data_IF_498534887786
#
_entry.id   IF_498534887786
#
_cell.length_a   1.000
_cell.length_b   1.000
_cell.length_c   1.000
_cell.angle_alpha   90.00
_cell.angle_beta   90.00
_cell.angle_gamma   90.00
#
_symmetry.space_group_name_H-M   'P 1'
#
loop_
_entity.id
_entity.type
_entity.pdbx_description
1 polymer ?
#
# COMPACT_ATOMS: atom_id res chain seq x y z
N UNK A 1 -47.85 7.82 -0.41
CA UNK A 1 -46.47 6.97 -0.08
C UNK A 1 -46.65 6.65 1.17
N UNK A 2 -46.35 5.04 1.08
CA UNK A 2 -46.42 4.41 2.33
C UNK A 2 -45.24 4.62 3.34
N UNK A 3 -45.03 4.65 4.70
CA UNK A 3 -43.47 4.52 5.29
C UNK A 3 -42.91 3.42 4.33
N UNK A 4 -43.38 2.22 3.91
CA UNK A 4 -42.37 0.86 3.06
C UNK A 4 -42.14 0.90 2.00
N UNK A 5 -42.60 2.42 1.31
CA UNK A 5 -41.97 3.02 0.03
C UNK A 5 -40.63 4.02 0.12
N UNK A 6 -40.95 4.60 1.09
CA UNK A 6 -39.69 5.28 1.72
C UNK A 6 -38.82 5.11 2.23
N UNK A 7 -38.73 3.75 3.12
CA UNK A 7 -37.94 2.63 3.24
C UNK A 7 -36.97 1.89 2.17
N UNK A 8 -38.07 1.57 1.17
CA UNK A 8 -37.38 0.97 -0.09
C UNK A 8 -36.48 2.04 -0.78
N UNK A 9 -36.71 3.08 -0.60
CA UNK A 9 -36.18 4.68 -1.74
C UNK A 9 -34.48 4.19 -1.05
N UNK A 10 -34.31 4.33 0.63
CA UNK A 10 -33.29 4.51 1.43
C UNK A 10 -32.02 3.76 0.52
N UNK A 11 -33.07 1.87 1.08
CA UNK A 11 -32.88 0.79 1.13
C UNK A 11 -31.93 0.74 -0.55
N UNK A 12 -32.50 1.10 -1.81
CA UNK A 12 -32.01 1.38 -2.74
C UNK A 12 -31.30 2.28 -3.24
N UNK A 13 -30.75 3.27 -2.54
CA UNK A 13 -29.59 4.16 -2.60
C UNK A 13 -28.37 3.29 -1.85
N UNK A 14 -28.97 2.97 -0.54
CA UNK A 14 -27.40 2.35 0.30
C UNK A 14 -27.18 0.82 -0.65
N UNK A 15 -27.96 -0.29 -1.10
CA UNK A 15 -28.00 -1.00 -2.12
C UNK A 15 -26.77 -0.85 -3.20
N UNK A 16 -27.46 0.30 -3.88
CA UNK A 16 -26.89 0.39 -5.18
C UNK A 16 -25.27 1.38 -4.75
N UNK A 17 -25.06 1.79 -3.65
CA UNK A 17 -23.31 2.35 -3.11
C UNK A 17 -23.02 1.20 -2.80
N UNK A 18 -23.74 0.25 -2.38
CA UNK A 18 -23.01 -1.06 -1.67
C UNK A 18 -22.20 -1.95 -2.68
N UNK A 19 -23.18 -2.38 -3.74
CA UNK A 19 -23.17 -3.04 -4.51
C UNK A 19 -22.08 -2.23 -6.19
N UNK A 20 -22.50 -1.27 -6.30
CA UNK A 20 -21.93 0.13 -7.42
C UNK A 20 -20.24 0.05 -7.31
N UNK A 21 -19.58 0.12 -6.04
CA UNK A 21 -18.41 -0.33 -5.84
C UNK A 21 -17.58 -1.10 -5.82
N UNK A 22 -18.56 -2.29 -6.20
CA UNK A 22 -18.23 -3.66 -6.13
C UNK A 22 -18.16 -4.66 -7.94
N UNK A 23 -19.37 -3.61 -8.60
CA UNK A 23 -19.67 -4.20 -9.78
C UNK A 23 -19.10 -3.53 -11.29
N UNK A 24 -18.22 -2.88 -11.29
CA UNK A 24 -17.41 -2.61 -12.20
C UNK A 24 -16.03 -3.36 -12.66
N UNK A 25 -15.86 -4.21 -11.94
CA UNK A 25 -14.38 -4.87 -12.04
C UNK A 25 -14.63 -6.67 -12.19
N UNK A 26 -15.73 -7.30 -13.07
CA UNK A 26 -15.69 -8.90 -13.31
C UNK A 26 -16.39 -9.08 -14.13
N UNK A 27 -15.62 -8.93 -15.57
CA UNK A 27 -15.64 -9.66 -16.81
C UNK A 27 -14.11 -9.71 -17.62
N UNK A 28 -12.84 -10.43 -17.25
CA UNK A 28 -12.25 -11.20 -17.80
C UNK A 28 -11.44 -12.25 -16.56
N UNK A 29 -12.21 -13.75 -16.15
CA UNK A 29 -11.55 -14.74 -16.01
C UNK A 29 -10.86 -15.14 -17.38
N UNK A 30 -9.80 -15.03 -17.35
CA UNK A 30 -9.21 -16.69 -18.03
C UNK A 30 -7.47 -16.33 -17.82
N UNK A 31 -7.13 -17.74 -17.77
CA UNK A 31 -5.89 -17.93 -16.61
C UNK A 31 -4.74 -18.00 -16.52
N UNK A 32 -4.31 -17.48 -15.30
CA UNK A 32 -3.24 -17.50 -15.31
C UNK A 32 -2.44 -17.43 -13.10
N UNK A 33 -2.36 -18.19 -12.64
CA UNK A 33 -2.07 -18.89 -10.96
C UNK A 33 -0.79 -19.21 -11.53
N UNK A 34 0.12 -18.72 -10.31
CA UNK A 34 1.36 -19.09 -10.18
C UNK A 34 2.73 -19.17 -11.28
N UNK A 35 3.12 -17.93 -10.58
CA UNK A 35 4.93 -17.61 -10.13
C UNK A 35 5.34 -16.04 -10.07
N UNK A 36 5.64 -15.81 -9.30
CA UNK A 36 5.92 -14.60 -8.46
C UNK A 36 6.39 -14.58 -7.25
N UNK A 37 7.27 -15.57 -6.42
CA UNK A 37 7.83 -15.19 -5.22
C UNK A 37 9.43 -14.90 -5.51
N UNK A 38 9.96 -15.96 -6.55
CA UNK A 38 11.50 -16.24 -6.52
C UNK A 38 12.26 -15.51 -6.93
N UNK A 39 12.31 -13.96 -7.75
CA UNK A 39 13.05 -13.42 -8.90
C UNK A 39 13.65 -12.51 -8.21
N UNK A 40 13.87 -11.84 -6.84
CA UNK A 40 14.65 -10.95 -6.62
C UNK A 40 15.56 -10.90 -5.53
N UNK A 41 16.17 -12.63 -5.31
CA UNK A 41 16.78 -12.54 -4.37
C UNK A 41 18.21 -13.34 -4.77
N UNK A 42 17.84 -13.26 -6.40
CA UNK A 42 19.32 -14.09 -7.93
C UNK A 42 20.03 -12.98 -7.81
N UNK A 43 19.50 -12.15 -8.08
CA UNK A 43 20.36 -11.18 -9.50
C UNK A 43 21.48 -10.76 -8.95
N UNK A 44 21.48 -9.78 -7.13
CA UNK A 44 22.47 -9.45 -7.07
C UNK A 44 23.93 -9.96 -6.15
N UNK A 45 24.00 -11.40 -6.47
CA UNK A 45 25.19 -12.18 -6.56
C UNK A 45 26.17 -12.22 -7.74
N UNK A 46 25.38 -12.91 -8.85
CA UNK A 46 26.48 -13.21 -9.95
C UNK A 46 26.59 -12.12 -10.53
N UNK A 47 26.27 -10.68 -9.99
CA UNK A 47 26.69 -9.64 -10.78
C UNK A 47 28.42 -9.43 -10.10
N UNK A 48 28.29 -9.43 -9.21
CA UNK A 48 29.74 -9.33 -8.42
C UNK A 48 30.99 -10.45 -8.74
N UNK A 49 30.56 -11.65 -8.98
CA UNK A 49 31.61 -12.66 -9.06
C UNK A 49 32.17 -12.36 -10.15
N UNK A 50 31.51 -11.81 -11.27
CA UNK A 50 31.85 -11.93 -12.84
C UNK A 50 32.84 -10.67 -13.37
N UNK A 51 32.93 -9.70 -12.40
CA UNK A 51 33.88 -8.69 -12.02
C UNK A 51 35.28 -9.22 -11.76
N UNK A 52 35.31 -9.27 -10.94
CA UNK A 52 36.91 -10.10 -10.01
C UNK A 52 37.28 -11.36 -10.95
N UNK A 53 36.37 -12.15 -11.64
CA UNK A 53 37.07 -13.31 -12.14
C UNK A 53 37.44 -12.47 -13.74
N UNK A 54 36.98 -11.71 -14.26
CA UNK A 54 37.92 -10.56 -15.19
C UNK A 54 39.18 -9.78 -14.83
N UNK A 55 38.71 -9.20 -14.16
CA UNK A 55 40.58 -8.59 -13.53
C UNK A 55 41.47 -9.28 -13.10
N UNK A 56 41.41 -10.90 -12.62
CA UNK A 56 42.30 -11.63 -12.85
C UNK A 56 42.99 -12.53 -13.57
N UNK A 57 41.79 -12.46 -14.84
CA UNK A 57 41.99 -12.80 -16.28
C UNK A 57 43.43 -11.87 -17.27
N UNK A 58 42.87 -10.49 -16.88
CA UNK A 58 43.62 -9.34 -17.58
C UNK A 58 45.23 -9.21 -16.88
N UNK A 59 45.00 -9.68 -15.54
CA UNK A 59 46.80 -9.53 -14.65
C UNK A 59 47.38 -10.61 -14.83
N UNK A 60 46.76 -12.29 -15.65
CA UNK A 60 47.77 -12.67 -15.84
C UNK A 60 48.49 -13.24 -17.28
N UNK A 61 47.75 -12.59 -18.11
CA UNK A 61 47.91 -12.18 -19.43
C UNK A 61 49.08 -11.16 -19.72
N UNK A 62 49.13 -10.31 -19.44
CA UNK A 62 50.14 -9.10 -18.71
C UNK A 62 51.32 -9.45 -18.62
N UNK A 63 51.20 -10.20 -17.49
CA UNK A 63 52.48 -10.92 -16.92
C UNK A 63 53.01 -12.22 -18.29
N UNK A 64 52.08 -12.76 -18.86
CA UNK A 64 52.51 -13.92 -20.17
C UNK A 64 53.37 -12.92 -20.80
N UNK A 65 52.91 -12.12 -21.32
CA UNK A 65 53.53 -11.00 -22.64
C UNK A 65 54.61 -10.59 -22.54
N UNK A 66 54.79 -9.99 -20.89
CA UNK A 66 55.77 -9.46 -20.79
C UNK A 66 57.34 -10.70 -20.78
N UNK A 67 56.90 -11.94 -20.26
CA UNK A 67 57.89 -12.84 -20.12
C UNK A 67 58.43 -13.52 -21.25
N UNK A 68 57.58 -13.92 -22.75
CA UNK A 68 57.75 -14.36 -23.79
C UNK A 68 58.84 -13.12 -24.87
N UNK A 69 58.49 -11.73 -24.41
CA UNK A 69 59.46 -11.21 -25.16
C UNK A 69 60.41 -10.80 -24.59
N UNK A 70 61.09 -10.49 -23.40
CA UNK A 70 62.19 -10.79 -22.96
C UNK A 70 63.12 -11.94 -23.17
N UNK A 71 62.35 -13.68 -23.26
CA UNK A 71 62.59 -14.49 -23.51
C UNK A 71 63.72 -14.63 -25.46
N UNK A 72 62.56 -13.78 -26.16
CA UNK A 72 63.11 -13.68 -27.88
C UNK A 72 64.63 -12.50 -27.90
N UNK A 73 64.42 -11.59 -27.18
CA UNK A 73 66.01 -10.61 -27.30
C UNK A 73 66.84 -11.95 -26.68
N UNK A 74 66.65 -12.13 -25.97
CA UNK A 74 68.02 -13.02 -25.35
C UNK A 74 68.74 -14.15 -26.30
N UNK A 75 67.36 -14.73 -27.41
CA UNK A 75 67.68 -15.45 -28.15
C UNK A 75 68.75 -14.80 -29.66
N UNK A 76 68.51 -13.65 -29.82
CA UNK A 76 68.98 -12.73 -30.77
C UNK A 76 69.83 -11.89 -30.73
N UNK A 77 69.93 -11.91 -29.49
CA UNK A 77 71.61 -10.97 -29.21
C UNK A 77 72.75 -12.44 -28.73
N UNK A 78 72.25 -13.66 -28.77
CA UNK A 78 72.98 -15.26 -28.87
C UNK A 78 73.51 -15.06 -29.92
N UNK A 79 72.95 -15.07 -31.11
CA UNK A 79 73.29 -15.55 -32.53
C UNK A 79 74.00 -14.80 -33.19
N UNK A 80 73.88 -13.35 -32.92
CA UNK A 80 74.99 -12.42 -33.28
C UNK A 80 76.13 -12.15 -32.84
N UNK A 81 76.20 -12.61 -31.25
CA UNK A 81 77.58 -12.89 -30.83
C UNK A 81 78.29 -14.26 -31.59
N UNK A 82 77.87 -15.04 -32.62
CA UNK A 82 78.62 -15.99 -32.77
C UNK A 82 79.13 -16.26 -33.83
N UNK A 83 78.71 -14.99 -34.50
CA UNK A 83 78.96 -14.87 -36.37
C UNK A 83 80.09 -13.52 -36.59
N UNK A 84 80.12 -13.28 -35.00
CA UNK A 84 81.25 -12.11 -35.46
C UNK A 84 82.47 -12.53 -35.45
N UNK A 85 82.81 -13.66 -34.70
CA UNK A 85 84.16 -14.19 -34.12
C UNK A 85 84.61 -15.12 -34.90
N UNK A 86 84.22 -15.13 -36.64
CA UNK A 86 84.81 -16.00 -37.68
C UNK A 86 85.13 -15.85 -38.70
N UNK A 87 85.30 -14.55 -39.24
CA UNK A 87 85.55 -13.33 -40.44
C UNK A 87 86.60 -12.79 -40.53
N UNK A 88 87.15 -12.92 -39.20
CA UNK A 88 89.03 -12.13 -39.29
C UNK A 88 90.15 -13.13 -39.82
N UNK A 89 89.86 -13.93 -40.83
CA UNK A 89 91.27 -14.76 -40.72
C UNK A 89 91.33 -14.51 -42.20
N UNK A 90 90.74 -13.92 -43.16
CA UNK A 90 90.72 -13.93 -44.84
C UNK A 90 90.23 -12.98 -45.70
N UNK A 91 90.78 -11.43 -45.25
CA UNK A 91 90.97 -10.48 -46.12
C UNK A 91 91.74 -10.16 -46.69
N UNK A 92 92.33 -9.81 -47.54
CA UNK A 92 93.45 -9.61 -48.20
C UNK A 92 93.82 -8.12 -48.74
N UNK A 93 94.48 -7.35 -47.89
CA UNK A 93 94.69 -5.96 -47.93
C UNK A 93 94.60 -5.34 -49.41
N UNK A 94 93.78 -5.18 -50.02
CA UNK A 94 93.83 -4.38 -51.09
C UNK A 94 94.02 -2.75 -51.03
N UNK A 95 94.86 -2.40 -50.59
CA UNK A 95 95.46 -0.68 -50.24
C UNK A 95 95.77 -0.15 -51.81
N UNK A 96 94.94 0.27 -52.66
CA UNK A 96 95.54 0.70 -53.99
C UNK A 96 94.07 2.11 -53.95
N UNK A 97 94.34 3.24 -53.35
CA UNK A 97 93.56 4.21 -53.09
C UNK A 97 92.87 4.54 -54.83
N UNK A 98 91.67 4.32 -55.10
CA UNK A 98 91.09 4.86 -56.34
C UNK A 98 90.00 5.80 -56.07
N UNK A 99 90.36 7.28 -56.54
CA UNK A 99 89.60 8.51 -56.36
C UNK A 99 88.48 8.68 -56.92
N UNK A 100 87.87 7.52 -57.66
CA UNK A 100 86.60 7.97 -58.47
C UNK A 100 85.89 7.05 -57.74
N UNK A 101 85.57 6.27 -56.90
CA UNK A 101 84.47 5.82 -56.12
C UNK A 101 84.07 6.41 -55.07
N UNK A 102 84.51 7.63 -54.13
CA UNK A 102 84.11 8.18 -52.82
C UNK A 102 82.94 8.74 -52.93
N UNK A 103 82.76 9.22 -54.41
CA UNK A 103 81.37 10.24 -54.90
C UNK A 103 80.32 8.94 -54.83
N UNK A 104 80.52 7.94 -55.63
CA UNK A 104 79.97 7.16 -55.47
C UNK A 104 79.46 6.20 -54.86
N UNK A 105 79.87 6.05 -53.44
CA UNK A 105 80.06 5.96 -52.20
C UNK A 105 79.12 6.34 -51.48
N UNK A 106 79.66 7.61 -51.26
CA UNK A 106 78.82 8.86 -50.55
C UNK A 106 77.31 8.78 -51.21
N UNK A 107 77.14 8.80 -52.56
CA UNK A 107 75.78 8.61 -53.25
C UNK A 107 74.80 7.32 -52.81
N UNK A 108 75.52 6.20 -52.80
CA UNK A 108 74.89 5.05 -52.58
C UNK A 108 74.55 5.08 -50.83
N UNK A 109 75.11 5.81 -49.98
CA UNK A 109 75.06 5.91 -48.41
C UNK A 109 73.87 6.21 -48.33
N UNK A 110 74.12 7.84 -49.11
CA UNK A 110 72.96 8.58 -48.88
C UNK A 110 71.40 8.15 -49.39
N UNK A 111 71.53 7.76 -50.66
CA UNK A 111 70.08 6.94 -50.90
C UNK A 111 69.95 5.33 -49.69
N UNK A 112 71.43 4.41 -49.28
CA UNK A 112 70.77 3.73 -48.10
C UNK A 112 70.10 4.32 -47.07
N UNK A 113 70.66 5.73 -46.77
CA UNK A 113 70.22 6.12 -45.69
C UNK A 113 68.65 6.55 -45.43
N UNK A 114 68.37 7.21 -46.34
CA UNK A 114 66.89 7.71 -47.25
C UNK A 114 65.63 6.83 -47.49
N UNK A 115 66.48 5.57 -48.00
CA UNK A 115 65.78 3.58 -48.07
C UNK A 115 65.12 3.26 -46.95
N UNK A 116 66.37 3.72 -45.94
CA UNK A 116 66.51 2.78 -44.42
C UNK A 116 65.54 3.99 -43.31
N UNK A 117 65.29 5.12 -43.78
CA UNK A 117 64.32 6.17 -43.29
C UNK A 117 62.75 6.00 -43.58
N UNK A 118 62.61 5.44 -45.04
CA UNK A 118 61.51 4.93 -45.63
C UNK A 118 61.05 3.65 -45.22
N UNK A 119 61.64 2.93 -44.84
CA UNK A 119 61.37 2.07 -44.51
C UNK A 119 60.81 1.62 -42.46
N UNK A 120 61.53 2.33 -42.46
CA UNK A 120 61.13 2.99 -40.90
C UNK A 120 59.54 3.52 -40.68
N UNK A 121 59.45 4.35 -41.34
CA UNK A 121 58.11 5.29 -41.51
C UNK A 121 56.91 4.56 -41.89
N UNK A 122 57.48 3.41 -42.88
CA UNK A 122 56.30 2.38 -43.61
C UNK A 122 56.29 1.21 -42.63
N UNK A 123 57.17 0.86 -42.06
CA UNK A 123 57.18 0.04 -40.64
C UNK A 123 56.06 0.81 -39.39
N UNK A 124 56.34 1.98 -38.90
CA UNK A 124 55.61 2.41 -38.33
C UNK A 124 54.28 2.75 -38.69
N UNK A 125 53.74 3.17 -40.19
CA UNK A 125 52.66 3.18 -40.83
C UNK A 125 51.87 1.46 -40.52
N UNK A 126 52.59 0.82 -41.41
CA UNK A 126 51.95 -0.67 -40.89
C UNK A 126 51.47 -0.96 -39.71
N UNK A 127 52.33 -0.40 -38.57
CA UNK A 127 51.87 -1.03 -37.32
C UNK A 127 50.89 -0.40 -36.67
N UNK A 128 50.74 1.13 -36.92
CA UNK A 128 49.23 1.99 -36.56
C UNK A 128 48.61 1.16 -37.56
N UNK A 129 48.28 0.80 -38.96
CA UNK A 129 47.27 0.75 -39.22
C UNK A 129 47.04 -0.66 -39.06
N UNK A 130 47.16 -1.52 -38.14
CA UNK A 130 47.61 -3.21 -38.07
C UNK A 130 46.80 -2.78 -36.56
N UNK A 131 46.93 -2.28 -35.80
CA UNK A 131 46.57 -1.32 -34.42
C UNK A 131 45.14 -1.41 -34.72
N UNK A 132 44.98 0.14 -35.50
CA UNK A 132 43.59 0.08 -36.11
C UNK A 132 42.26 -0.72 -36.43
N UNK A 133 43.05 -1.92 -38.12
CA UNK A 133 42.55 -3.13 -37.89
C UNK A 133 41.75 -3.92 -37.08
N UNK A 134 42.73 -4.12 -36.08
CA UNK A 134 42.63 -4.93 -35.05
C UNK A 134 40.92 -3.96 -33.60
N UNK A 135 41.70 -2.92 -33.58
CA UNK A 135 40.34 -2.60 -33.16
C UNK A 135 38.94 -2.46 -33.64
N UNK A 136 39.06 -2.08 -35.24
CA UNK A 136 37.70 -2.17 -36.09
C UNK A 136 37.34 -3.43 -35.81
N UNK A 137 37.86 -4.75 -36.07
CA UNK A 137 37.52 -6.04 -36.28
C UNK A 137 37.35 -6.50 -34.47
N UNK A 138 37.57 -5.99 -33.68
CA UNK A 138 37.12 -6.02 -31.94
C UNK A 138 35.91 -5.29 -32.02
N UNK A 139 35.64 -4.23 -32.19
CA UNK A 139 34.58 -3.34 -32.34
C UNK A 139 33.41 -4.21 -33.04
N UNK A 140 33.51 -4.64 -34.58
CA UNK A 140 32.91 -5.26 -35.32
C UNK A 140 32.12 -6.81 -35.01
N UNK A 141 32.69 -7.68 -34.11
CA UNK A 141 32.78 -8.98 -32.98
C UNK A 141 31.71 -8.59 -32.19
N UNK A 142 31.99 -6.98 -31.42
CA UNK A 142 30.93 -6.64 -30.20
C UNK A 142 29.93 -6.16 -30.91
N UNK A 143 29.60 -5.53 -31.84
CA UNK A 143 28.47 -5.01 -32.55
C UNK A 143 27.61 -6.01 -33.30
N UNK A 144 28.46 -7.13 -34.09
CA UNK A 144 27.35 -8.65 -34.26
C UNK A 144 26.73 -9.54 -32.97
N UNK A 145 27.91 -9.49 -31.79
CA UNK A 145 27.19 -10.36 -30.52
C UNK A 145 26.05 -9.46 -30.39
N UNK A 146 26.27 -8.07 -30.13
CA UNK A 146 24.73 -7.61 -29.72
C UNK A 146 23.61 -7.55 -30.35
N UNK A 147 24.09 -7.41 -31.84
CA UNK A 147 23.21 -7.78 -32.85
C UNK A 147 22.46 -9.17 -32.56
N UNK A 148 22.82 -9.88 -32.72
CA UNK A 148 22.66 -11.12 -32.64
C UNK A 148 21.57 -11.47 -31.33
N UNK A 149 22.21 -11.27 -29.82
CA UNK A 149 21.51 -11.27 -28.85
C UNK A 149 20.47 -9.99 -28.67
N UNK A 150 19.89 -9.09 -29.42
CA UNK A 150 18.19 -8.32 -29.46
C UNK A 150 17.83 -8.88 -30.21
N UNK A 151 18.54 -9.85 -31.27
CA UNK A 151 17.34 -10.55 -32.59
C UNK A 151 17.34 -11.83 -31.73
N UNK A 152 17.68 -12.43 -31.17
CA UNK A 152 17.29 -13.66 -30.54
C UNK A 152 16.51 -14.17 -29.39
N UNK A 153 17.23 -12.76 -28.45
CA UNK A 153 16.27 -13.00 -27.02
C UNK A 153 14.95 -11.73 -27.32
N UNK A 154 15.27 -10.74 -27.85
CA UNK A 154 13.94 -9.42 -28.14
C UNK A 154 13.17 -10.04 -29.22
N UNK A 155 13.61 -9.73 -30.22
CA UNK A 155 12.98 -9.65 -31.43
C UNK A 155 12.25 -10.74 -31.91
N UNK A 156 13.01 -11.86 -32.14
CA UNK A 156 12.28 -12.97 -32.02
C UNK A 156 11.36 -13.93 -31.36
N UNK A 157 11.40 -13.18 -29.91
CA UNK A 157 10.60 -13.51 -29.27
C UNK A 157 9.62 -12.95 -28.94
N UNK A 158 9.54 -11.37 -29.17
CA UNK A 158 8.30 -10.60 -29.45
C UNK A 158 7.57 -10.95 -30.57
N UNK A 159 7.89 -10.73 -31.57
CA UNK A 159 7.33 -11.31 -32.92
C UNK A 159 7.17 -12.50 -32.84
N UNK A 160 7.29 -13.88 -32.06
CA UNK A 160 6.74 -14.89 -31.37
C UNK A 160 5.21 -14.82 -30.96
N UNK A 161 5.59 -13.43 -29.59
CA UNK A 161 4.16 -13.10 -28.98
C UNK A 161 3.37 -12.57 -29.69
N UNK A 162 3.55 -11.80 -30.67
CA UNK A 162 2.02 -11.30 -31.25
C UNK A 162 2.12 -12.13 -32.77
N UNK A 163 2.28 -12.93 -32.86
CA UNK A 163 1.60 -14.34 -34.06
C UNK A 163 2.46 -13.60 -35.57
N UNK A 164 3.71 -12.98 -34.83
CA UNK A 164 4.13 -12.42 -36.48
C UNK A 164 5.49 -12.94 -36.86
N UNK A 165 5.71 -13.34 -38.32
CA UNK A 165 7.02 -14.60 -38.35
C UNK A 165 8.29 -13.12 -38.76
N UNK A 166 9.23 -13.26 -37.95
CA UNK A 166 10.66 -12.68 -37.92
C UNK A 166 11.92 -12.82 -38.93
N UNK A 167 11.84 -12.02 -39.99
CA UNK A 167 12.88 -12.39 -40.56
C UNK A 167 14.05 -11.56 -40.71
N UNK A 168 15.33 -11.64 -41.09
CA UNK A 168 16.60 -10.64 -40.58
C UNK A 168 17.24 -10.25 -42.14
N UNK A 169 15.96 -9.97 -43.24
CA UNK A 169 16.96 -10.11 -44.28
C UNK A 169 16.21 -8.60 -45.08
N UNK A 170 15.10 -8.02 -44.53
CA UNK A 170 14.84 -6.58 -44.51
C UNK A 170 14.52 -5.80 -43.61
N UNK A 171 14.92 -4.84 -43.66
CA UNK A 171 14.62 -3.74 -43.16
C UNK A 171 13.07 -3.00 -42.79
N UNK A 172 11.99 -3.46 -43.84
CA UNK A 172 10.40 -3.60 -43.14
C UNK A 172 10.22 -4.28 -42.62
N UNK A 173 10.56 -5.50 -42.60
CA UNK A 173 9.94 -7.18 -41.60
C UNK A 173 10.66 -6.74 -40.25
N UNK A 174 11.97 -6.01 -40.17
CA UNK A 174 12.40 -5.44 -38.68
C UNK A 174 11.54 -4.45 -38.21
N UNK A 175 11.01 -3.28 -38.84
CA UNK A 175 9.65 -2.10 -38.99
C UNK A 175 8.57 -2.93 -38.29
N UNK A 176 8.31 -4.03 -38.58
CA UNK A 176 7.06 -4.74 -38.66
C UNK A 176 6.88 -5.25 -37.41
N UNK A 177 8.42 -5.74 -36.56
CA UNK A 177 8.00 -6.41 -34.90
C UNK A 177 8.79 -5.16 -34.04
N UNK A 178 9.26 -4.06 -34.41
CA UNK A 178 10.06 -3.17 -33.68
C UNK A 178 9.50 -1.94 -33.31
N UNK A 179 8.39 -1.51 -34.35
CA UNK A 179 7.39 -0.34 -34.22
C UNK A 179 6.13 -0.84 -32.91
N UNK A 180 5.60 -1.91 -33.13
CA UNK A 180 4.71 -2.28 -32.21
C UNK A 180 5.22 -2.81 -30.78
N UNK A 181 6.83 -3.51 -30.62
CA UNK A 181 7.38 -3.71 -29.69
C UNK A 181 8.06 -2.22 -28.86
N UNK A 182 8.21 -0.70 -29.38
CA UNK A 182 8.11 0.10 -29.05
C UNK A 182 6.75 0.91 -28.21
N UNK A 183 6.01 0.81 -29.45
CA UNK A 183 4.85 1.05 -28.70
C UNK A 183 4.04 0.38 -27.44
N UNK A 184 4.28 -1.05 -27.50
CA UNK A 184 4.12 -1.60 -26.13
C UNK A 184 4.84 -1.40 -24.63
N UNK A 185 6.44 -0.85 -25.20
CA UNK A 185 6.91 -0.65 -24.24
C UNK A 185 6.44 0.67 -23.54
N UNK A 186 6.26 1.72 -24.73
CA UNK A 186 5.50 3.34 -23.90
C UNK A 186 4.33 3.04 -23.43
N UNK A 187 3.65 2.03 -23.88
CA UNK A 187 2.23 2.14 -23.51
C UNK A 187 2.22 1.32 -21.83
N UNK A 188 3.46 0.26 -21.83
CA UNK A 188 3.66 -0.25 -20.37
C UNK A 188 4.37 0.82 -19.25
N UNK A 189 5.02 1.67 -20.16
CA UNK A 189 5.58 2.47 -18.73
C UNK A 189 4.12 3.47 -18.39
N UNK A 190 3.21 3.94 -19.42
CA UNK A 190 2.16 5.11 -18.89
C UNK A 190 1.48 3.75 -18.18
N UNK A 191 0.83 2.96 -17.67
CA UNK A 191 0.41 2.07 -17.23
C UNK A 191 0.74 1.37 -16.17
N UNK A 192 2.32 1.56 -15.90
CA UNK A 192 3.23 1.58 -14.65
C UNK A 192 3.23 2.71 -14.06
N UNK A 193 3.44 4.16 -14.57
CA UNK A 193 2.71 5.26 -13.92
C UNK A 193 1.60 5.66 -13.22
N UNK A 194 0.58 5.26 -14.35
CA UNK A 194 -0.74 5.11 -14.22
C UNK A 194 -0.85 4.32 -11.91
N UNK A 195 -0.34 3.22 -12.64
CA UNK A 195 -0.72 1.83 -11.32
C UNK A 195 0.04 2.57 -9.92
N UNK A 196 1.32 2.78 -10.42
CA UNK A 196 1.67 3.62 -9.08
C UNK A 196 1.38 5.04 -8.58
N UNK A 197 0.88 5.92 -9.14
CA UNK A 197 -0.07 6.87 -9.11
C UNK A 197 -1.05 6.76 -8.61
N UNK A 198 -2.32 5.59 -8.72
CA UNK A 198 -3.56 5.37 -7.84
C UNK A 198 -2.91 4.68 -7.00
N UNK A 199 -1.98 3.76 -6.58
CA UNK A 199 -1.27 3.16 -5.48
C UNK A 199 -1.12 4.32 -4.70
N UNK A 200 -0.38 5.40 -5.22
CA UNK A 200 0.32 6.57 -4.40
C UNK A 200 -0.78 7.32 -3.74
N UNK A 201 -1.52 7.50 -4.81
CA UNK A 201 -2.86 7.70 -3.87
C UNK A 201 -4.17 7.20 -3.37
N UNK A 202 -4.17 5.94 -3.41
CA UNK A 202 -4.80 5.39 -2.58
C UNK A 202 -3.96 5.21 -1.02
N UNK A 203 -2.64 5.02 -1.19
CA UNK A 203 -1.54 5.15 0.20
C UNK A 203 -1.85 6.50 0.74
N UNK A 204 -1.96 7.99 -0.09
CA UNK A 204 -2.70 9.03 0.49
C UNK A 204 -3.92 9.31 1.20
N UNK A 205 -4.35 8.35 0.84
CA UNK A 205 -6.24 8.11 0.99
C UNK A 205 -6.23 7.16 2.19
N UNK A 206 -5.28 6.59 2.64
CA UNK A 206 -5.61 5.79 3.65
C UNK A 206 -5.47 6.98 4.49
N UNK A 207 -6.56 7.50 4.99
CA UNK A 207 -7.37 8.34 6.07
C UNK A 207 -5.68 8.03 7.13
N UNK A 208 -5.21 8.85 7.65
CA UNK A 208 -4.80 8.88 8.64
C UNK A 208 -5.90 8.53 9.66
N UNK A 209 -6.17 7.46 10.13
CA UNK A 209 -7.19 7.18 11.09
C UNK A 209 -6.97 8.09 12.69
N UNK A 210 -7.33 9.04 12.72
CA UNK A 210 -7.27 9.97 14.23
C UNK A 210 -7.71 8.74 15.03
N UNK A 211 -7.14 7.48 15.51
CA UNK A 211 -7.61 6.86 16.56
C UNK A 211 -7.49 7.23 17.23
N UNK A 212 -8.94 7.38 18.35
CA UNK A 212 -8.96 8.33 19.66
C UNK A 212 -9.05 7.49 20.57
N UNK A 213 -8.21 8.10 21.44
CA UNK A 213 -6.67 7.37 22.53
C UNK A 213 -7.66 6.91 23.58
N UNK A 214 -7.69 5.39 24.06
CA UNK A 214 -8.97 4.70 25.40
C UNK A 214 -8.37 5.92 26.39
N UNK A 215 -7.59 6.80 26.67
CA UNK A 215 -8.22 7.47 27.73
C UNK A 215 -8.94 8.85 27.31
N UNK A 216 -9.31 9.06 26.72
CA UNK A 216 -11.00 9.82 26.02
C UNK A 216 -11.72 8.88 26.37
N UNK A 217 -11.74 8.08 25.80
CA UNK A 217 -13.05 7.16 26.16
C UNK A 217 -13.65 7.06 27.44
N UNK A 218 -12.62 6.79 28.03
CA UNK A 218 -12.74 6.76 29.74
C UNK A 218 -12.93 7.76 30.45
N UNK A 219 -12.03 9.08 30.07
CA UNK A 219 -12.57 10.32 30.63
C UNK A 219 -13.97 10.20 30.18
N UNK A 220 -14.69 10.28 28.73
CA UNK A 220 -16.17 10.40 28.39
C UNK A 220 -17.24 9.92 29.28
N UNK A 221 -16.72 8.29 29.38
CA UNK A 221 -17.69 7.14 30.19
C UNK A 221 -17.91 7.66 31.77
N UNK A 222 -16.82 8.45 32.26
CA UNK A 222 -16.69 8.62 33.40
C UNK A 222 -17.49 10.18 33.86
N UNK A 223 -17.20 10.92 32.55
CA UNK A 223 -18.62 12.30 32.56
C UNK A 223 -19.85 12.00 32.25
N UNK A 224 -20.00 10.96 31.62
CA UNK A 224 -21.65 10.37 31.56
C UNK A 224 -21.84 9.84 32.34
N UNK A 225 -21.31 9.15 33.70
CA UNK A 225 -21.54 8.07 34.35
C UNK A 225 -21.63 9.36 35.58
N UNK A 226 -21.16 10.11 35.92
CA UNK A 226 -20.92 11.22 36.82
C UNK A 226 -22.63 12.13 36.36
N UNK A 227 -23.13 12.50 35.70
CA UNK A 227 -23.82 13.17 35.26
C UNK A 227 -25.28 12.13 35.58
N UNK A 228 -25.23 10.95 35.32
CA UNK A 228 -26.30 10.07 35.61
C UNK A 228 -26.27 10.07 36.98
N UNK A 229 -25.20 9.76 37.88
CA UNK A 229 -25.31 9.83 39.09
C UNK A 229 -25.65 11.36 40.35
N UNK A 230 -25.82 12.31 39.00
CA UNK A 230 -25.86 13.35 39.74
C UNK A 230 -27.34 13.81 39.41
N UNK A 231 -27.72 13.43 38.06
CA UNK A 231 -29.27 13.51 38.02
C UNK A 231 -30.13 12.39 39.01
N UNK A 232 -29.64 11.36 39.59
CA UNK A 232 -29.78 10.35 40.42
C UNK A 232 -30.21 10.96 41.56
N UNK A 233 -29.62 11.58 42.17
CA UNK A 233 -29.37 12.62 43.61
C UNK A 233 -29.85 13.71 43.38
N UNK A 234 -30.49 14.30 42.67
CA UNK A 234 -31.40 15.76 42.15
C UNK A 234 -33.16 14.97 42.38
N UNK A 235 -33.55 13.73 41.90
CA UNK A 235 -34.50 13.42 42.39
C UNK A 235 -35.33 12.86 43.50
N UNK A 236 -36.28 13.63 43.82
CA UNK A 236 -37.36 13.89 44.78
C UNK A 236 -38.14 12.70 44.32
N UNK A 237 -38.28 11.40 45.42
CA UNK A 237 -38.79 10.02 44.62
C UNK A 237 -39.96 10.33 45.75
N UNK A 238 -40.97 9.98 45.39
CA UNK A 238 -42.58 10.38 46.41
C UNK A 238 -42.23 9.02 47.53
N UNK A 239 -43.42 9.52 48.43
CA UNK A 239 -42.86 8.53 49.90
C UNK A 239 -43.79 6.48 48.99
N UNK A 240 -43.40 6.30 49.47
CA UNK A 240 -44.06 4.73 49.44
C UNK A 240 -44.18 4.12 47.72
N UNK A 241 -43.43 4.33 47.22
CA UNK A 241 -43.45 4.15 45.67
C UNK A 241 -42.85 2.84 45.72
N UNK A 242 -43.15 1.67 45.19
CA UNK A 242 -42.61 0.44 44.57
C UNK A 242 -41.85 0.53 43.45
N UNK A 243 -40.60 1.26 43.09
CA UNK A 243 -39.78 1.15 42.10
C UNK A 243 -39.84 0.28 40.79
N UNK A 244 -39.90 -0.87 41.66
CA UNK A 244 -39.78 -2.11 41.31
C UNK A 244 -41.54 -2.05 39.99
N UNK A 245 -42.02 -1.90 40.84
CA UNK A 245 -44.15 -2.07 39.73
C UNK A 245 -43.49 -0.80 38.78
N UNK A 246 -43.28 0.36 39.29
CA UNK A 246 -42.63 1.45 38.22
C UNK A 246 -42.39 1.04 37.48
N UNK A 247 -41.02 0.53 37.36
CA UNK A 247 -39.95 0.36 35.92
C UNK A 247 -40.02 -1.21 34.88
N UNK A 248 -40.70 -1.97 35.91
CA UNK A 248 -40.93 -2.97 35.34
C UNK A 248 -38.74 -3.76 35.79
N UNK A 249 -38.77 -5.03 34.51
CA UNK A 249 -37.60 -5.42 34.32
C UNK A 249 -37.06 -5.07 33.41
N UNK A 250 -35.65 -4.77 33.65
CA UNK A 250 -34.82 -3.63 32.58
C UNK A 250 -32.98 -4.32 32.44
N UNK A 251 -32.32 -4.67 31.48
CA UNK A 251 -31.36 -5.34 31.28
C UNK A 251 -30.57 -5.29 32.48
N UNK A 252 -29.95 -3.95 33.07
CA UNK A 252 -29.09 -4.03 34.18
C UNK A 252 -29.43 -4.27 35.47
N UNK A 253 -31.23 -4.64 35.86
CA UNK A 253 -31.55 -5.28 36.89
C UNK A 253 -32.20 -6.76 37.01
N UNK A 254 -32.26 -7.19 35.42
CA UNK A 254 -32.85 -8.81 35.29
C UNK A 254 -32.05 -9.33 36.05
N UNK A 255 -32.93 -11.01 36.89
CA UNK A 255 -31.91 -11.63 37.17
C UNK A 255 -32.02 -11.30 38.76
N UNK A 256 -32.04 -10.00 39.12
CA UNK A 256 -31.55 -9.32 40.72
C UNK A 256 -32.97 -9.77 41.07
N UNK A 257 -32.69 -9.86 42.66
CA UNK A 257 -33.78 -10.46 43.32
C UNK A 257 -34.62 -8.99 44.61
N UNK A 258 -35.27 -8.31 44.28
CA UNK A 258 -36.11 -7.32 44.31
C UNK A 258 -35.78 -6.96 45.70
N UNK A 259 -35.97 -8.02 46.75
CA UNK A 259 -35.24 -7.32 48.18
C UNK A 259 -33.99 -6.57 48.44
N UNK A 260 -32.83 -6.75 46.84
CA UNK A 260 -31.67 -6.66 47.13
C UNK A 260 -31.60 -4.90 46.80
N UNK A 261 -32.79 -4.36 46.45
CA UNK A 261 -33.17 -2.81 46.09
C UNK A 261 -33.45 -2.05 47.43
N UNK A 262 -34.30 -3.18 48.20
CA UNK A 262 -34.88 -1.90 49.15
C UNK A 262 -34.04 -1.31 50.18
N UNK A 263 -34.56 -0.06 50.44
CA UNK A 263 -33.55 0.98 50.81
C UNK A 263 -33.03 2.32 50.25
N UNK A 264 -33.20 3.40 50.98
CA UNK A 264 -33.46 4.33 50.68
C UNK A 264 -32.05 4.83 49.27
N UNK A 265 -30.95 4.27 49.72
CA UNK A 265 -29.72 4.43 49.07
C UNK A 265 -29.63 3.50 47.94
N UNK A 266 -30.04 2.35 48.24
CA UNK A 266 -29.93 1.58 47.07
C UNK A 266 -31.14 1.82 45.92
N UNK A 267 -32.69 2.59 46.39
CA UNK A 267 -33.12 3.40 45.21
C UNK A 267 -32.33 4.05 43.87
N UNK A 268 -31.09 4.86 44.42
CA UNK A 268 -30.19 6.01 44.02
C UNK A 268 -29.70 5.10 42.74
N UNK A 269 -29.16 3.69 42.90
CA UNK A 269 -28.41 3.03 42.30
C UNK A 269 -29.57 2.02 41.66
N UNK A 270 -30.81 1.84 41.63
CA UNK A 270 -31.70 1.49 40.84
C UNK A 270 -31.70 2.58 39.74
N UNK A 271 -32.19 3.92 39.73
CA UNK A 271 -32.62 4.82 39.02
C UNK A 271 -31.29 4.76 38.31
N UNK A 272 -29.97 4.73 38.25
CA UNK A 272 -29.16 4.42 37.50
C UNK A 272 -28.74 3.86 36.45
N UNK A 273 -29.19 2.70 37.11
CA UNK A 273 -29.05 0.86 36.58
C UNK A 273 -30.28 1.26 35.71
N UNK A 274 -31.39 1.77 35.49
CA UNK A 274 -32.21 2.42 34.69
C UNK A 274 -31.99 3.13 33.26
N UNK A 275 -31.23 4.11 33.57
CA UNK A 275 -31.21 4.75 32.65
C UNK A 275 -29.50 4.47 31.93
N UNK A 276 -29.22 3.84 32.78
CA UNK A 276 -28.21 2.89 31.61
C UNK A 276 -28.45 1.73 31.11
N UNK A 277 -29.72 1.12 31.51
CA UNK A 277 -30.26 -0.21 30.74
C UNK A 277 -31.17 0.78 29.24
N UNK A 278 -31.71 1.59 29.68
CA UNK A 278 -32.09 2.46 28.52
C UNK A 278 -31.08 2.83 27.50
N UNK A 279 -29.80 4.04 27.86
CA UNK A 279 -29.32 4.02 26.99
C UNK A 279 -27.96 2.85 26.43
N UNK A 280 -28.08 1.54 27.47
CA UNK A 280 -27.59 0.20 26.24
C UNK A 280 -28.32 0.15 25.10
N UNK A 281 -29.53 0.08 25.57
CA UNK A 281 -30.83 -0.47 24.64
C UNK A 281 -31.08 0.34 23.26
N UNK A 282 -31.20 1.57 23.93
CA UNK A 282 -31.30 2.29 22.58
C UNK A 282 -30.39 2.94 21.81
N UNK A 283 -28.96 3.60 22.87
CA UNK A 283 -27.94 4.13 21.92
C UNK A 283 -26.99 3.52 21.93
N UNK A 284 -26.65 2.56 22.57
CA UNK A 284 -25.34 1.38 22.69
C UNK A 284 -25.60 0.10 22.12
N UNK A 285 -26.72 -0.21 21.62
CA UNK A 285 -27.15 -1.92 21.50
C UNK A 285 -26.86 -2.23 20.34
N UNK A 286 -26.32 -1.27 19.08
CA UNK A 286 -25.47 -1.60 18.05
C UNK A 286 -24.81 0.03 17.63
N UNK A 287 -23.82 -0.44 17.03
CA UNK A 287 -22.61 0.67 16.07
C UNK A 287 -23.93 2.33 15.71
N UNK A 288 -24.63 1.65 14.90
CA UNK A 288 -25.88 2.26 13.85
C UNK A 288 -26.77 2.63 14.89
N UNK A 289 -27.31 2.41 16.70
CA UNK A 289 -28.21 2.72 16.97
C UNK A 289 -28.93 3.92 17.20
N UNK A 290 -28.09 5.07 17.22
CA UNK A 290 -28.12 6.70 17.54
C UNK A 290 -28.77 6.99 16.34
N UNK A 291 -28.58 6.28 14.81
CA UNK A 291 -29.35 6.55 13.64
C UNK A 291 -31.07 6.60 13.80
N UNK A 292 -31.58 5.60 14.92
CA UNK A 292 -33.11 5.51 14.73
C UNK A 292 -33.43 4.87 14.41
N UNK A 293 -34.67 4.12 14.26
CA UNK A 293 -35.28 3.39 13.49
C UNK A 293 -34.57 2.89 11.87
N UNK A 294 -34.14 3.56 11.28
CA UNK A 294 -33.48 3.18 10.26
C UNK A 294 -31.80 2.08 10.22
N UNK A 295 -31.80 2.33 11.29
CA UNK A 295 -30.08 1.23 12.00
C UNK A 295 -30.75 0.02 12.24
N UNK A 296 -31.55 -0.76 12.06
CA UNK A 296 -32.71 -1.69 11.71
C UNK A 296 -32.13 -2.57 10.96
N UNK A 297 -32.54 -1.69 9.98
CA UNK A 297 -31.77 -2.69 8.29
C UNK A 297 -30.53 -1.95 8.15
N UNK A 298 -29.57 -1.19 8.68
CA UNK A 298 -28.29 -1.07 8.41
C UNK A 298 -27.26 -2.14 9.06
N UNK A 299 -27.95 -2.50 10.43
CA UNK A 299 -27.98 -3.65 11.21
C UNK A 299 -27.79 -4.93 11.01
N UNK A 300 -29.30 -5.32 10.05
CA UNK A 300 -29.37 -6.42 9.25
C UNK A 300 -28.87 -6.81 8.36
N UNK A 301 -28.67 -5.47 7.45
CA UNK A 301 -27.03 -6.01 6.27
C UNK A 301 -26.12 -5.98 6.72
N UNK A 302 -25.07 -5.23 7.72
CA UNK A 302 -24.27 -6.00 8.26
C UNK A 302 -23.90 -7.27 8.78
N UNK A 303 -25.19 -7.41 9.64
CA UNK A 303 -24.84 -8.89 9.87
C UNK A 303 -25.39 -10.07 8.63
N UNK A 304 -26.11 -9.63 7.98
CA UNK A 304 -26.65 -10.40 6.87
C UNK A 304 -24.85 -10.76 6.28
N UNK A 305 -24.47 -10.19 5.74
CA UNK A 305 -22.90 -9.78 4.99
C UNK A 305 -21.63 -10.49 5.80
N UNK A 306 -21.58 -10.39 7.11
CA UNK A 306 -20.93 -10.95 7.78
C UNK A 306 -21.00 -11.92 9.25
N UNK A 307 -22.33 -12.65 9.03
CA UNK A 307 -23.01 -13.53 10.07
C UNK A 307 -22.92 -12.82 11.33
N UNK A 308 -23.75 -14.28 12.14
CA UNK A 308 -24.26 -13.54 13.58
C UNK A 308 -23.48 -15.02 14.36
N UNK A 309 -22.22 -14.45 14.75
CA UNK A 309 -21.22 -15.20 15.61
C UNK A 309 -20.60 -14.68 16.38
N UNK A 310 -21.06 -13.31 16.95
CA UNK A 310 -20.60 -13.12 18.40
C UNK A 310 -21.57 -12.27 19.71
N UNK A 311 -20.91 -11.40 20.67
CA UNK A 311 -21.42 -11.25 21.47
C UNK A 311 -22.67 -10.03 21.11
N UNK A 312 -23.90 -10.41 21.86
CA UNK A 312 -25.17 -9.36 21.53
C UNK A 312 -25.23 -9.50 20.12
N UNK A 313 -25.08 -10.42 19.19
CA UNK A 313 -25.47 -10.78 18.01
C UNK A 313 -24.90 -10.03 16.69
N UNK A 314 -23.78 -9.14 17.54
CA UNK A 314 -22.85 -8.56 16.37
C UNK A 314 -22.12 -9.90 15.47
N UNK A 315 -21.99 -9.34 14.64
CA UNK A 315 -20.55 -10.26 13.50
C UNK A 315 -19.44 -10.20 14.53
N UNK A 316 -19.02 -11.56 14.39
CA UNK A 316 -17.56 -11.46 14.50
C UNK A 316 -16.75 -10.48 14.20
N UNK A 317 -15.77 -9.70 14.89
CA UNK A 317 -15.00 -8.92 14.73
C UNK A 317 -13.67 -9.35 12.90
N UNK A 318 -14.04 -8.83 11.69
CA UNK A 318 -13.09 -9.19 10.83
C UNK A 318 -12.15 -8.40 9.77
N UNK A 319 -11.17 -8.55 9.44
CA UNK A 319 -10.89 -7.36 8.32
C UNK A 319 -11.54 -6.53 7.56
N UNK A 320 -12.38 -7.60 7.13
CA UNK A 320 -13.46 -7.37 6.00
C UNK A 320 -14.85 -6.36 7.03
N UNK A 321 -15.27 -6.87 8.15
CA UNK A 321 -16.50 -6.11 8.54
C UNK A 321 -16.14 -4.94 8.92
N UNK A 322 -15.17 -4.95 9.89
CA UNK A 322 -14.70 -3.56 11.03
C UNK A 322 -14.96 -2.21 9.53
N UNK A 323 -13.61 -2.24 8.89
CA UNK A 323 -13.83 -1.36 7.82
C UNK A 323 -14.97 -0.85 6.89
N UNK A 324 -15.99 -1.87 6.62
CA UNK A 324 -17.41 -1.85 6.04
C UNK A 324 -18.11 -0.95 6.86
N UNK A 325 -18.19 -0.99 8.68
CA UNK A 325 -18.60 -0.89 9.65
C UNK A 325 -18.33 0.60 9.50
N UNK A 326 -17.26 1.15 10.06
CA UNK A 326 -16.43 2.32 10.38
C UNK A 326 -17.01 3.57 9.00
N UNK A 327 -16.33 2.84 7.64
CA UNK A 327 -17.14 3.15 6.73
C UNK A 327 -18.62 3.70 5.98
N UNK A 328 -19.12 2.95 6.52
CA UNK A 328 -20.68 2.70 6.37
C UNK A 328 -21.48 3.86 7.46
N UNK A 329 -20.66 4.47 8.45
CA UNK A 329 -20.90 5.38 9.26
C UNK A 329 -20.41 6.29 9.55
N UNK A 330 -19.21 6.59 9.11
CA UNK A 330 -18.92 7.45 8.55
C UNK A 330 -19.73 8.24 7.40
N UNK A 331 -20.26 7.49 6.37
CA UNK A 331 -20.92 8.13 5.33
C UNK A 331 -21.87 8.49 5.61
N UNK A 332 -23.15 7.62 6.65
CA UNK A 332 -24.18 7.95 7.15
C UNK A 332 -24.04 9.27 7.89
N UNK A 333 -23.05 9.59 8.78
CA UNK A 333 -22.72 10.75 9.31
C UNK A 333 -22.49 11.90 8.82
N UNK A 334 -21.46 11.90 7.46
CA UNK A 334 -21.57 12.90 6.54
C UNK A 334 -23.05 13.47 5.96
N UNK A 335 -23.98 12.17 5.54
CA UNK A 335 -25.27 12.92 5.31
C UNK A 335 -26.50 13.22 6.21
N UNK A 336 -26.37 13.12 7.32
CA UNK A 336 -26.85 13.60 8.64
C UNK A 336 -26.40 14.67 9.67
N UNK A 337 -25.15 14.67 9.01
CA UNK A 337 -23.99 15.91 10.16
C UNK A 337 -24.20 15.32 11.38
N UNK A 338 -23.01 16.05 12.19
CA UNK A 338 -22.26 15.02 13.53
C UNK A 338 -23.24 16.05 14.98
N UNK A 339 -23.50 17.23 14.29
CA UNK A 339 -24.54 18.16 15.21
C UNK A 339 -25.77 17.89 15.59
N UNK A 340 -26.81 16.68 14.37
CA UNK A 340 -27.94 16.18 14.48
C UNK A 340 -28.03 14.97 15.27
N UNK A 341 -26.68 14.52 15.24
CA UNK A 341 -26.59 13.39 15.82
C UNK A 341 -26.36 13.65 17.35
N UNK A 342 -25.17 14.44 17.51
CA UNK A 342 -25.24 14.53 19.15
C UNK A 342 -25.88 15.62 19.81
N UNK A 343 -26.41 16.68 19.52
CA UNK A 343 -26.96 18.10 19.89
C UNK A 343 -28.42 17.88 19.29
N UNK A 344 -29.09 17.03 18.97
CA UNK A 344 -30.17 17.56 18.12
C UNK A 344 -30.34 18.41 16.89
N UNK A 345 -29.37 19.14 16.73
CA UNK A 345 -29.02 21.09 16.37
C UNK A 345 -29.27 20.30 14.42
N UNK A 346 -30.30 20.91 14.37
CA UNK A 346 -30.72 20.83 12.65
C UNK A 346 -29.13 21.85 11.82
N UNK A 347 -28.29 21.49 11.62
CA UNK A 347 -27.27 22.12 10.29
C UNK A 347 -27.86 22.65 9.54
N UNK A 348 -27.68 24.03 9.35
CA UNK A 348 -28.02 24.25 8.01
C UNK A 348 -27.14 23.81 6.75
N UNK A 349 -27.23 22.45 6.29
CA UNK A 349 -26.91 22.42 5.44
C UNK A 349 -27.19 21.95 3.98
N UNK A 350 -26.65 22.20 2.70
CA UNK A 350 -27.35 23.02 1.61
C UNK A 350 -28.05 21.79 1.48
N UNK A 351 -27.84 20.52 2.29
CA UNK A 351 -28.42 19.18 1.41
C UNK A 351 -29.75 18.94 2.04
N UNK A 352 -30.47 19.80 2.73
CA UNK A 352 -31.36 19.82 3.49
C UNK A 352 -32.46 18.66 2.89
N UNK A 353 -32.76 18.57 1.58
CA UNK A 353 -33.94 17.82 0.78
C UNK A 353 -33.67 16.38 0.79
N UNK A 354 -32.47 16.53 0.54
CA UNK A 354 -32.07 15.16 0.24
C UNK A 354 -32.29 13.49 0.76
N UNK A 355 -31.86 13.85 2.55
CA UNK A 355 -31.50 13.20 3.72
C UNK A 355 -32.50 14.01 4.58
N UNK A 356 -33.65 14.23 4.87
CA UNK A 356 -34.65 14.85 5.75
C UNK A 356 -35.22 13.49 6.42
N UNK A 357 -35.47 12.57 5.90
CA UNK A 357 -35.97 11.49 6.00
C UNK A 357 -34.88 10.51 7.39
N UNK A 358 -34.03 10.48 7.17
CA UNK A 358 -33.08 10.22 8.15
C UNK A 358 -32.67 11.02 9.15
N UNK A 359 -32.36 12.06 8.86
CA UNK A 359 -32.46 12.86 9.66
C UNK A 359 -33.43 13.46 10.96
N UNK A 360 -34.73 13.23 10.54
CA UNK A 360 -36.03 13.24 11.20
C UNK A 360 -35.93 12.09 12.08
N UNK A 361 -35.63 10.76 11.44
CA UNK A 361 -35.51 9.26 12.30
C UNK A 361 -34.06 9.51 13.50
N UNK A 362 -33.01 10.43 12.96
CA UNK A 362 -32.29 10.62 13.62
C UNK A 362 -32.87 11.62 15.41
N UNK A 363 -33.11 12.67 14.92
CA UNK A 363 -34.01 13.38 16.02
C UNK A 363 -35.26 12.55 16.70
N UNK A 364 -35.65 11.57 16.18
CA UNK A 364 -37.11 11.02 16.45
C UNK A 364 -36.52 10.09 18.00
N UNK A 365 -35.31 9.32 17.27
CA UNK A 365 -34.42 8.40 18.63
C UNK A 365 -34.22 9.05 19.20
N UNK A 366 -33.46 9.92 19.32
CA UNK A 366 -33.27 11.33 20.32
C UNK A 366 -33.98 11.76 21.08
N UNK A 367 -34.86 11.93 19.85
CA UNK A 367 -36.15 12.07 21.67
C UNK A 367 -36.92 10.48 22.37
N UNK A 368 -37.27 10.06 21.46
CA UNK A 368 -37.14 8.20 22.03
C UNK A 368 -37.29 8.09 23.26
N UNK A 369 -35.40 8.37 23.39
CA UNK A 369 -34.81 8.26 24.48
C UNK A 369 -34.87 9.02 25.50
N UNK A 370 -34.68 10.49 25.23
CA UNK A 370 -35.32 11.39 26.15
C UNK A 370 -36.76 10.84 27.06
N UNK A 371 -37.70 10.72 26.35
CA UNK A 371 -39.24 10.67 26.65
C UNK A 371 -39.07 9.00 27.37
N UNK A 372 -38.15 7.94 26.94
CA UNK A 372 -37.99 6.78 27.52
C UNK A 372 -37.86 6.82 29.66
N UNK A 373 -36.43 7.88 29.03
CA UNK A 373 -36.17 8.13 30.21
C UNK A 373 -36.68 8.76 31.26
N UNK A 374 -37.70 9.93 30.40
CA UNK A 374 -38.10 10.87 31.63
C UNK A 374 -39.61 10.24 31.86
N UNK A 375 -40.32 9.47 30.73
CA UNK A 375 -41.61 9.19 30.93
C UNK A 375 -41.21 7.83 32.39
N UNK A 376 -40.49 6.98 32.68
CA UNK A 376 -39.80 5.89 33.64
C UNK A 376 -39.49 7.46 34.82
N UNK A 377 -38.82 8.38 34.66
CA UNK A 377 -38.76 8.71 36.06
C UNK A 377 -39.79 9.71 36.98
N UNK A 378 -40.44 9.90 35.96
CA UNK A 378 -41.76 10.94 36.25
C UNK A 378 -42.54 10.02 36.80
N UNK A 379 -42.72 8.73 36.42
CA UNK A 379 -43.69 7.62 37.61
C UNK A 379 -43.01 7.65 39.08
N UNK A 380 -41.87 7.72 39.46
CA UNK A 380 -41.02 7.49 40.81
C UNK A 380 -41.15 8.99 41.49
N UNK A 381 -41.11 10.12 40.09
CA UNK A 381 -40.35 11.26 41.13
C UNK A 381 -41.92 12.40 41.54
N UNK A 382 -41.86 12.76 42.40
CA UNK A 382 -42.66 13.78 42.82
C UNK A 382 -42.92 15.33 42.46
N UNK A 383 -41.63 15.88 41.78
CA UNK A 383 -41.55 17.17 41.24
C UNK A 383 -40.11 17.36 40.61
N UNK A 384 -39.80 16.47 40.31
CA UNK A 384 -37.74 16.44 39.56
C UNK A 384 -37.95 17.41 38.61
N UNK A 385 -37.19 18.20 38.67
CA UNK A 385 -36.37 19.28 37.20
C UNK A 385 -35.50 17.90 36.37
N UNK A 386 -36.30 17.42 35.12
CA UNK A 386 -35.96 16.45 34.81
C UNK A 386 -34.92 17.16 33.29
N UNK A 387 -34.64 18.40 33.54
CA UNK A 387 -33.92 19.03 31.78
C UNK A 387 -32.83 18.44 31.68
N UNK A 388 -31.93 17.88 32.71
CA UNK A 388 -30.63 17.47 33.26
C UNK A 388 -30.59 15.72 32.16
N UNK A 389 -31.95 14.77 31.61
CA UNK A 389 -31.79 13.88 30.75
C UNK A 389 -31.16 14.68 29.41
N UNK A 390 -31.44 15.56 28.75
CA UNK A 390 -30.93 16.02 27.89
C UNK A 390 -29.61 16.05 27.51
N UNK A 391 -29.15 16.77 28.28
CA UNK A 391 -27.35 16.72 28.59
C UNK A 391 -26.85 15.16 28.50
N UNK A 392 -27.25 14.58 29.43
CA UNK A 392 -27.27 12.81 29.43
C UNK A 392 -27.38 11.84 27.92
N UNK A 393 -28.47 12.54 27.32
CA UNK A 393 -28.90 11.61 26.06
C UNK A 393 -27.86 12.78 24.63
N UNK A 394 -27.80 13.84 25.17
CA UNK A 394 -26.27 14.57 24.23
C UNK A 394 -24.90 13.67 24.21
N UNK A 395 -24.56 13.59 25.68
CA UNK A 395 -23.10 13.11 25.83
C UNK A 395 -23.19 11.49 25.48
N UNK A 396 -24.14 10.59 25.59
CA UNK A 396 -24.47 9.18 25.11
C UNK A 396 -24.31 9.29 23.98
N UNK A 397 -25.12 10.03 22.98
CA UNK A 397 -25.21 9.89 21.57
C UNK A 397 -23.21 10.53 20.75
N UNK A 398 -23.19 11.29 21.45
CA UNK A 398 -21.71 11.90 21.50
C UNK A 398 -20.82 10.96 21.64
N UNK A 399 -20.49 10.01 22.81
CA UNK A 399 -19.76 8.96 23.15
C UNK A 399 -19.68 7.76 21.93
N UNK A 400 -21.10 7.35 21.69
CA UNK A 400 -22.08 6.25 21.08
C UNK A 400 -21.33 6.51 19.49
N UNK A 401 -21.33 7.65 18.96
CA UNK A 401 -20.76 8.30 17.61
C UNK A 401 -19.18 8.08 17.46
N UNK A 402 -18.38 8.59 18.91
CA UNK A 402 -17.19 8.48 19.05
C UNK A 402 -16.64 7.10 18.41
N UNK A 403 -17.55 5.76 19.57
CA UNK A 403 -16.97 4.79 19.57
C UNK A 403 -16.91 4.19 18.03
N UNK A 404 -18.27 4.50 17.50
CA UNK A 404 -18.89 4.12 16.42
C UNK A 404 -18.10 4.31 14.81
N UNK A 405 -17.25 5.26 15.16
CA UNK A 405 -16.52 5.89 13.99
C UNK A 405 -14.58 5.24 14.22
N UNK A 406 -14.73 4.57 15.12
CA UNK A 406 -13.52 3.91 15.18
C UNK A 406 -13.23 3.10 14.24
N UNK A 407 -12.02 2.72 13.47
CA UNK A 407 -12.19 1.54 12.88
C UNK A 407 -11.96 0.13 13.79
N UNK A 408 -11.44 0.47 14.80
CA UNK A 408 -11.76 -1.30 15.62
C UNK A 408 -13.37 -0.82 16.36
N UNK A 409 -13.54 -2.22 16.83
CA UNK A 409 -14.75 -2.16 17.67
C UNK A 409 -14.66 -1.90 18.92
N UNK A 410 -15.47 -0.97 19.43
CA UNK A 410 -15.72 -0.52 20.68
C UNK A 410 -16.94 -1.03 21.17
N UNK A 411 -17.06 -1.88 21.86
CA UNK A 411 -18.55 -2.24 23.10
C UNK A 411 -18.61 -2.24 24.16
N UNK A 412 -20.10 -1.81 24.74
CA UNK A 412 -20.13 -1.63 26.15
C UNK A 412 -20.40 -3.00 26.19
N UNK A 413 -19.76 -4.00 27.27
CA UNK A 413 -19.91 -4.87 28.52
C UNK A 413 -20.16 -4.99 29.38
N UNK A 414 -21.54 -5.76 29.66
CA UNK A 414 -21.44 -5.67 31.42
C UNK A 414 -21.57 -7.48 31.85
N UNK A 415 -21.13 -7.26 33.14
CA UNK A 415 -21.07 -8.52 33.83
C UNK A 415 -22.46 -9.05 33.98
N UNK A 416 -22.84 -10.60 33.81
CA UNK A 416 -24.17 -10.88 34.32
C UNK A 416 -24.11 -11.17 36.29
N UNK A 417 -25.34 -11.21 36.62
CA UNK A 417 -25.66 -10.63 37.93
C UNK A 417 -24.82 -11.88 38.83
N UNK A 418 -24.16 -11.27 39.51
CA UNK A 418 -23.46 -12.31 40.46
C UNK A 418 -21.50 -12.69 39.92
N UNK A 419 -21.53 -11.74 38.72
CA UNK A 419 -20.48 -12.43 37.82
C UNK A 419 -18.86 -11.12 38.87
N UNK A 420 -17.56 -11.92 39.12
CA UNK A 420 -16.85 -10.59 39.40
C UNK A 420 -15.97 -10.51 38.28
N UNK A 421 -15.87 -9.09 38.88
CA UNK A 421 -14.82 -8.29 37.63
C UNK A 421 -13.52 -8.63 37.99
N UNK A 422 -13.52 -9.73 36.78
CA UNK A 422 -11.91 -9.90 36.54
C UNK A 422 -11.46 -8.39 35.99
N UNK A 423 -10.80 -7.85 36.69
CA UNK A 423 -9.66 -7.12 36.28
C UNK A 423 -8.98 -7.58 34.69
#
# INVERSE_FOLDING_TARGET
>A
MTDEEKNKGLLRGLVDFVTGGAAKESHSEDGSQAVNADINSKVDMHSREDTAARRSRRSQDDIRESTSTSREERHHSRHHSLYVSKSDKYMPRISKPLPEYEDQSMLVLEKYHDLKDECRRLRQDNEGLRKEKLHLTAYNDLAQSRYKYIVDNVLKRYAKHIGTPYKDYNAELLNTVLCPLIEDALQASMLRDQVTSLQGEMLARVEKVQAVADEHFVKSFRILASEIKSLSRLLRLRNHINIFEAFGSFLLVDGVRTEHWIGRGKTKYFIEAYIWSTLLTMVFSNPFAILGKPSEQVQRLWISMFGMAHQHDWPVPTASSEPWRSMTMKHLVGMVGRDVITTGKVADTGHKDMYADLEAAVLQGRADTVEAIESGLAQVSANGDLSAIRSVVDKAFGLALQMSLQPCRIQITFPSPGDRYSH
#
